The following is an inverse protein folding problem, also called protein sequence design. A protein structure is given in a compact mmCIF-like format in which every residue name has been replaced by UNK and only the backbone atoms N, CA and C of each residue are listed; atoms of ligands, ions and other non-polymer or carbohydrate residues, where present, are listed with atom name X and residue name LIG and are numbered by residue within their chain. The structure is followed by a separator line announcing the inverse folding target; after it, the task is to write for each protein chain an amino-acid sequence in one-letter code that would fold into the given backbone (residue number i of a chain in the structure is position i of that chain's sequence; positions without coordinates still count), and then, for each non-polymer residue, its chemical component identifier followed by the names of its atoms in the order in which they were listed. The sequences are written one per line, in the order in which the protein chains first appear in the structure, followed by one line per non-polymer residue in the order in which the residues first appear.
data_IF_901037916365
#
_entry.id   IF_901037916365
#
_cell.length_a   1.000
_cell.length_b   1.000
_cell.length_c   1.000
_cell.angle_alpha   90.00
_cell.angle_beta   90.00
_cell.angle_gamma   90.00
#
_symmetry.space_group_name_H-M   'P 1'
#
loop_
_entity.id
_entity.type
_entity.pdbx_description
1 polymer ?
#
# COMPACT_ATOMS: atom_id res chain seq x y z
N UNK A 1 27.52 -10.86 19.69
CA UNK A 1 26.80 -11.81 19.28
C UNK A 1 26.87 -12.32 18.30
N UNK A 2 27.50 -13.33 17.47
CA UNK A 2 27.47 -13.80 16.42
C UNK A 2 26.66 -14.60 15.37
N UNK A 3 25.83 -13.97 15.30
CA UNK A 3 24.32 -14.35 14.51
C UNK A 3 24.72 -15.03 13.16
N UNK A 4 25.31 -16.65 12.79
CA UNK A 4 25.43 -16.89 11.47
C UNK A 4 24.51 -16.63 10.55
N UNK A 5 25.11 -16.22 9.15
CA UNK A 5 24.17 -16.25 8.04
C UNK A 5 24.37 -17.73 7.39
N UNK A 6 23.47 -18.45 7.70
CA UNK A 6 23.13 -20.22 7.36
C UNK A 6 23.10 -20.29 6.04
N UNK A 7 22.80 -18.83 4.91
CA UNK A 7 22.34 -19.31 3.30
C UNK A 7 21.72 -18.08 2.79
N UNK A 8 20.85 -18.51 1.78
CA UNK A 8 20.33 -17.35 1.07
C UNK A 8 18.63 -17.34 0.99
N UNK A 9 17.81 -16.31 0.53
CA UNK A 9 16.03 -16.57 0.13
C UNK A 9 16.00 -17.95 -0.46
N UNK A 10 17.07 -18.27 -1.82
CA UNK A 10 17.10 -19.13 -2.56
C UNK A 10 17.53 -20.71 -2.11
N UNK A 11 18.21 -20.44 -1.16
CA UNK A 11 18.69 -21.71 -0.24
C UNK A 11 18.44 -22.24 1.23
N UNK A 12 17.07 -22.15 1.63
CA UNK A 12 16.97 -22.37 3.10
C UNK A 12 17.21 -23.59 4.10
N UNK A 13 18.27 -23.37 5.09
CA UNK A 13 18.77 -24.91 5.61
C UNK A 13 17.50 -25.28 6.16
N UNK A 14 16.18 -25.09 6.35
CA UNK A 14 15.23 -24.71 7.25
C UNK A 14 15.87 -26.42 7.54
N UNK A 15 15.32 -27.75 7.15
CA UNK A 15 15.45 -29.17 7.18
C UNK A 15 16.69 -29.36 8.20
N UNK A 16 17.56 -28.92 7.94
CA UNK A 16 18.69 -29.38 8.26
C UNK A 16 18.42 -28.94 10.40
N UNK A 17 18.23 -27.49 10.04
CA UNK A 17 18.25 -26.89 11.08
C UNK A 17 16.99 -27.18 12.24
N UNK A 18 16.28 -28.35 11.55
CA UNK A 18 14.87 -28.24 12.20
C UNK A 18 14.39 -27.45 12.38
N UNK A 19 14.15 -26.42 12.01
CA UNK A 19 13.66 -24.86 12.14
C UNK A 19 12.18 -25.30 11.75
N UNK A 20 11.18 -24.68 13.03
CA UNK A 20 9.72 -24.51 13.05
C UNK A 20 8.86 -22.71 12.25
N UNK A 21 9.56 -22.30 12.18
CA UNK A 21 9.11 -20.63 11.99
C UNK A 21 10.14 -20.15 11.60
N UNK A 22 9.80 -19.24 10.26
CA UNK A 22 10.76 -17.84 9.67
C UNK A 22 10.16 -16.80 10.26
N UNK A 23 10.92 -16.08 10.31
CA UNK A 23 10.43 -14.40 10.86
C UNK A 23 11.05 -13.39 9.27
N UNK A 24 10.24 -12.95 8.41
CA UNK A 24 10.79 -11.86 7.72
C UNK A 24 11.26 -10.41 8.42
N UNK A 25 12.29 -10.20 8.74
CA UNK A 25 12.63 -9.32 9.03
C UNK A 25 12.68 -7.77 8.22
N UNK A 26 12.22 -8.04 6.81
CA UNK A 26 12.33 -6.69 6.28
C UNK A 26 10.79 -6.27 5.20
N UNK A 27 9.90 -5.40 6.76
CA UNK A 27 8.93 -5.43 5.93
C UNK A 27 8.54 -4.36 4.56
N UNK A 28 9.64 -3.73 4.57
CA UNK A 28 9.78 -2.88 3.16
C UNK A 28 9.91 -3.95 1.69
N UNK A 29 10.19 -5.06 2.42
CA UNK A 29 10.39 -5.61 0.83
C UNK A 29 9.17 -5.57 -0.15
N UNK A 30 8.91 -5.80 -1.47
CA UNK A 30 7.81 -5.80 -2.43
C UNK A 30 7.66 -6.95 -1.77
N UNK A 31 6.12 -7.22 -2.30
CA UNK A 31 4.96 -8.01 -2.17
C UNK A 31 5.54 -9.16 -3.22
N UNK A 32 6.17 -8.85 -4.16
CA UNK A 32 7.04 -10.12 -5.01
C UNK A 32 8.03 -10.91 -4.38
N UNK A 33 8.46 -9.94 -3.61
CA UNK A 33 9.77 -10.89 -3.01
C UNK A 33 9.28 -11.43 -1.59
N UNK A 34 8.20 -10.98 -0.74
CA UNK A 34 7.90 -11.83 0.07
C UNK A 34 6.94 -13.00 -0.24
N UNK A 35 6.25 -12.90 -1.51
CA UNK A 35 6.00 -14.47 -2.11
C UNK A 35 6.57 -14.79 -2.35
N UNK A 36 8.14 -14.49 -2.73
CA UNK A 36 8.75 -15.28 -3.04
C UNK A 36 9.52 -16.03 -2.27
N UNK A 37 9.78 -15.43 -0.78
CA UNK A 37 10.19 -16.17 0.14
C UNK A 37 9.23 -17.18 0.98
N UNK A 38 7.86 -16.71 1.14
CA UNK A 38 6.77 -17.41 1.42
C UNK A 38 6.94 -18.76 0.61
N UNK A 39 7.11 -18.92 -0.65
CA UNK A 39 6.80 -19.75 -1.30
C UNK A 39 7.67 -20.89 -1.02
N UNK A 40 9.00 -20.21 -0.61
CA UNK A 40 10.24 -20.86 -0.62
C UNK A 40 10.52 -22.31 0.61
N UNK A 41 9.68 -21.11 1.66
CA UNK A 41 9.20 -21.37 3.59
C UNK A 41 8.34 -22.81 3.47
N UNK A 42 7.13 -22.39 2.69
CA UNK A 42 6.29 -23.13 2.47
C UNK A 42 6.75 -24.76 2.08
N UNK A 43 7.38 -24.89 0.46
CA UNK A 43 8.25 -25.86 0.37
C UNK A 43 9.06 -26.66 0.98
N UNK A 44 9.57 -25.84 2.33
CA UNK A 44 10.29 -26.15 3.36
C UNK A 44 9.75 -26.58 4.66
N UNK A 45 8.07 -26.58 4.67
CA UNK A 45 7.80 -27.00 5.68
C UNK A 45 7.76 -25.96 7.25
N UNK A 46 8.24 -24.88 6.94
CA UNK A 46 8.26 -23.87 7.64
C UNK A 46 7.00 -22.95 7.67
N UNK A 47 6.55 -22.46 8.92
CA UNK A 47 5.92 -21.39 9.43
C UNK A 47 6.09 -19.61 8.93
N UNK A 48 5.65 -18.92 8.35
CA UNK A 48 6.10 -17.73 7.85
C UNK A 48 5.36 -16.48 8.77
N UNK A 49 6.52 -15.32 9.70
CA UNK A 49 5.81 -14.21 10.21
C UNK A 49 6.40 -12.87 9.78
N UNK A 50 5.81 -11.97 9.80
CA UNK A 50 6.73 -10.95 9.60
C UNK A 50 6.52 -9.78 10.70
N UNK A 51 7.44 -9.19 10.52
CA UNK A 51 7.51 -7.89 11.40
C UNK A 51 6.31 -6.65 10.81
N UNK A 52 6.17 -5.82 11.46
CA UNK A 52 5.43 -4.35 11.09
C UNK A 52 6.15 -3.73 10.87
N UNK A 53 5.66 -3.13 9.61
CA UNK A 53 6.23 -2.20 8.65
C UNK A 53 6.54 -0.66 9.69
N UNK A 54 7.61 -0.27 9.11
CA UNK A 54 8.57 0.78 9.97
C UNK A 54 7.68 1.97 10.19
N UNK A 55 6.40 2.76 9.60
CA UNK A 55 5.55 3.30 10.48
C UNK A 55 5.03 2.97 11.36
N UNK A 56 4.87 1.61 11.94
CA UNK A 56 3.91 0.95 13.23
C UNK A 56 5.03 1.15 14.01
N UNK A 57 6.11 1.49 13.81
CA UNK A 57 7.78 0.56 15.04
C UNK A 57 7.86 2.21 15.42
N UNK A 58 7.67 2.95 14.61
CA UNK A 58 8.09 4.40 15.22
C UNK A 58 7.22 5.20 15.62
N UNK A 59 5.54 4.81 15.57
CA UNK A 59 4.68 4.92 17.11
C UNK A 59 5.22 5.01 18.44
N UNK A 60 6.43 4.63 18.62
CA UNK A 60 6.83 3.93 20.42
C UNK A 60 6.04 2.89 20.93
N UNK A 61 5.58 2.25 20.12
CA UNK A 61 4.37 0.85 20.95
C UNK A 61 4.83 -0.57 20.18
N UNK A 62 6.25 -0.70 19.70
CA UNK A 62 6.51 -1.90 19.63
C UNK A 62 7.14 -2.71 20.58
N UNK A 63 6.34 -3.88 20.58
CA UNK A 63 6.47 -5.01 21.42
C UNK A 63 7.00 -5.90 20.29
N UNK A 64 7.46 -7.35 20.82
CA UNK A 64 7.95 -8.30 20.12
C UNK A 64 6.54 -9.48 19.94
N UNK A 65 5.22 -9.00 20.67
CA UNK A 65 3.97 -9.29 20.69
C UNK A 65 3.60 -8.89 18.87
N UNK A 66 3.79 -7.80 17.96
CA UNK A 66 3.42 -7.26 17.05
C UNK A 66 4.22 -8.37 16.03
N UNK A 67 4.93 -9.64 15.57
CA UNK A 67 5.35 -10.47 15.14
C UNK A 67 4.21 -10.97 14.58
N UNK A 68 3.44 -11.35 13.44
CA UNK A 68 2.19 -11.75 13.19
C UNK A 68 2.15 -13.11 12.36
N UNK A 69 1.49 -13.41 11.85
CA UNK A 69 1.18 -14.04 10.94
C UNK A 69 1.46 -13.15 8.79
N UNK A 70 1.63 -13.82 8.37
CA UNK A 70 1.57 -13.13 6.99
C UNK A 70 -0.07 -13.14 6.34
N UNK A 71 -0.53 -11.85 6.16
CA UNK A 71 -2.40 -11.67 6.10
C UNK A 71 -2.12 -11.48 4.66
N UNK A 72 -3.24 -11.62 4.01
CA UNK A 72 -3.62 -11.13 2.24
C UNK A 72 -3.12 -10.07 1.95
N UNK A 73 -3.05 -9.19 3.08
CA UNK A 73 -2.72 -7.59 2.49
C UNK A 73 -1.24 -7.28 2.54
N UNK A 74 -0.79 -8.18 2.79
CA UNK A 74 1.05 -8.29 2.69
C UNK A 74 1.52 -8.40 1.48
N UNK A 75 0.58 -9.50 0.56
CA UNK A 75 0.02 -9.55 -1.04
C UNK A 75 -0.01 -8.81 -1.52
N UNK A 76 -1.20 -8.15 -1.27
CA UNK A 76 -1.62 -7.52 -2.59
C UNK A 76 -1.11 -6.20 -2.31
N UNK A 77 -1.10 -5.54 -3.68
CA UNK A 77 -1.09 -4.02 -4.09
C UNK A 77 -2.26 -3.01 -3.98
N UNK A 78 -1.82 -1.85 -3.16
CA UNK A 78 -1.40 -1.15 -3.63
C UNK A 78 -0.39 -0.59 -3.69
N UNK A 79 0.79 -0.60 -4.31
CA UNK A 79 1.85 0.16 -4.38
C UNK A 79 1.46 1.57 -4.83
N UNK A 80 1.44 2.92 -3.88
CA UNK A 80 0.56 4.38 -3.90
C UNK A 80 1.54 4.52 -5.72
N UNK A 81 0.33 4.61 -6.31
CA UNK A 81 0.98 4.97 -7.84
C UNK A 81 1.02 6.50 -7.40
N UNK A 82 2.52 7.16 -7.87
CA UNK A 82 2.99 8.10 -8.20
C UNK A 82 1.75 8.66 -8.87
N UNK A 83 1.14 9.56 -8.51
CA UNK A 83 0.40 10.22 -9.62
C UNK A 83 1.53 11.45 -9.67
N UNK A 84 2.08 11.72 -10.93
CA UNK A 84 3.06 12.94 -11.37
C UNK A 84 2.14 14.27 -11.19
N UNK A 85 1.62 15.38 -10.10
CA UNK A 85 1.02 16.15 -9.84
C UNK A 85 1.32 17.33 -10.75
N UNK A 86 2.12 17.11 -11.49
CA UNK A 86 2.93 18.11 -12.03
C UNK A 86 2.41 17.92 -13.22
N UNK A 87 2.40 16.66 -14.28
CA UNK A 87 2.04 16.31 -15.15
C UNK A 87 0.48 16.35 -15.69
N UNK A 88 -0.38 15.76 -14.12
CA UNK A 88 -1.66 15.81 -14.30
C UNK A 88 -2.04 17.62 -14.06
N UNK A 89 -1.89 17.92 -13.53
CA UNK A 89 -2.05 19.89 -13.42
C UNK A 89 -1.34 20.44 -14.84
N UNK A 90 -0.74 20.05 -15.48
CA UNK A 90 0.00 20.72 -16.58
C UNK A 90 -1.29 20.43 -18.02
N UNK A 91 -1.51 18.97 -18.04
CA UNK A 91 -2.66 18.43 -18.80
C UNK A 91 -4.00 19.09 -18.75
N UNK A 92 -4.42 19.31 -17.29
CA UNK A 92 -5.57 20.00 -16.99
C UNK A 92 -5.83 21.53 -16.95
N UNK A 93 -4.63 22.33 -16.68
CA UNK A 93 -4.80 23.71 -16.58
C UNK A 93 -5.36 24.15 -17.62
N UNK A 94 -6.39 25.35 -17.03
CA UNK A 94 -7.07 25.91 -18.17
C UNK A 94 -8.34 25.51 -19.16
N UNK A 95 -8.29 24.05 -18.90
CA UNK A 95 -9.23 22.80 -19.72
C UNK A 95 -10.57 22.77 -18.83
N UNK A 96 -11.57 22.25 -19.35
CA UNK A 96 -12.63 22.40 -18.81
C UNK A 96 -13.29 20.32 -18.52
N UNK A 97 -13.50 19.72 -17.40
CA UNK A 97 -13.16 19.14 -16.61
C UNK A 97 -14.76 18.26 -16.01
N UNK A 98 -14.96 17.25 -16.23
CA UNK A 98 -16.03 16.59 -15.96
C UNK A 98 -15.45 15.06 -15.26
N UNK A 99 -16.45 15.67 -13.53
CA UNK A 99 -15.97 14.18 -12.71
C UNK A 99 -16.96 13.73 -12.65
N UNK A 100 -17.45 11.92 -13.35
CA UNK A 100 -18.19 11.20 -12.72
C UNK A 100 -18.59 10.77 -11.67
N UNK A 101 -19.51 10.31 -10.79
CA UNK A 101 -19.59 10.04 -9.93
C UNK A 101 -18.95 10.62 -8.64
N UNK A 102 -18.76 12.16 -8.83
CA UNK A 102 -18.65 13.19 -8.04
C UNK A 102 -18.44 13.44 -6.38
N UNK A 103 -20.14 13.15 -6.06
CA UNK A 103 -20.37 12.95 -4.71
C UNK A 103 -20.18 11.98 -3.83
N UNK A 104 -19.22 10.29 -4.98
CA UNK A 104 -18.42 9.44 -4.05
C UNK A 104 -17.31 9.61 -3.78
N UNK A 105 -16.76 8.69 -2.84
CA UNK A 105 -15.04 8.56 -1.84
C UNK A 105 -14.24 8.55 -3.11
N UNK A 106 -14.29 8.33 -4.12
CA UNK A 106 -12.95 8.42 -5.33
C UNK A 106 -13.46 9.32 -5.85
N UNK A 107 -14.41 9.84 -6.23
CA UNK A 107 -15.25 11.19 -7.22
C UNK A 107 -14.79 12.75 -6.27
N UNK A 108 -14.97 12.44 -5.50
CA UNK A 108 -14.97 13.77 -4.09
C UNK A 108 -13.40 13.81 -4.23
N UNK A 109 -12.52 13.25 -3.92
CA UNK A 109 -10.72 13.34 -4.02
C UNK A 109 -10.27 13.65 -5.16
N UNK A 110 -11.31 12.91 -6.60
CA UNK A 110 -10.67 13.64 -7.59
C UNK A 110 -11.47 15.26 -7.78
N UNK A 111 -11.98 15.67 -7.09
CA UNK A 111 -12.66 16.77 -7.43
C UNK A 111 -11.77 18.07 -6.40
N UNK A 112 -11.14 17.40 -5.80
CA UNK A 112 -10.65 18.55 -4.66
C UNK A 112 -9.19 18.60 -5.10
N UNK A 113 -8.28 17.79 -5.54
CA UNK A 113 -7.05 17.55 -6.78
C UNK A 113 -7.51 18.93 -7.74
N UNK A 114 -8.47 18.39 -8.33
CA UNK A 114 -8.63 19.15 -10.32
C UNK A 114 -9.32 20.41 -9.35
N UNK A 115 -9.50 20.96 -8.65
CA UNK A 115 -9.97 22.20 -8.32
C UNK A 115 -8.54 23.14 -7.85
N UNK A 116 -7.76 22.33 -7.24
CA UNK A 116 -6.45 23.12 -7.40
C UNK A 116 -5.67 23.24 -8.59
N UNK A 117 -6.08 22.87 -9.71
CA UNK A 117 -5.17 22.54 -10.66
C UNK A 117 -5.25 23.57 -11.72
N UNK A 118 -5.56 24.81 -11.55
CA UNK A 118 -6.41 26.03 -12.38
C UNK A 118 -7.02 25.42 -13.24
N UNK A 119 -8.14 24.68 -13.48
CA UNK A 119 -9.14 24.69 -14.57
C UNK A 119 -9.88 25.48 -15.33
N UNK A 120 -10.24 25.69 -16.26
CA UNK A 120 -11.71 26.37 -16.66
C UNK A 120 -12.39 26.31 -15.85
N UNK A 121 -13.04 25.75 -16.01
CA UNK A 121 -14.04 24.86 -15.53
C UNK A 121 -14.30 23.43 -14.91
N UNK A 122 -15.12 23.51 -13.61
CA UNK A 122 -14.86 21.97 -13.25
C UNK A 122 -16.63 21.31 -12.93
N UNK A 123 -17.22 20.40 -13.31
CA UNK A 123 -18.74 19.70 -13.97
C UNK A 123 -18.07 18.92 -13.11
N UNK A 124 -19.24 18.85 -11.78
CA UNK A 124 -19.54 17.94 -11.03
C UNK A 124 -21.22 17.09 -11.48
N UNK A 125 -20.77 15.45 -11.85
CA UNK A 125 -21.79 14.72 -11.77
C UNK A 125 -22.11 13.49 -11.12
N UNK A 126 -23.13 13.48 -10.37
CA UNK A 126 -23.76 12.78 -9.66
C UNK A 126 -25.19 12.23 -9.67
N UNK A 127 -25.22 10.64 -9.09
CA UNK A 127 -26.77 10.17 -8.25
C UNK A 127 -27.10 11.25 -7.17
N UNK A 128 -26.65 11.77 -6.70
CA UNK A 128 -27.26 12.13 -5.50
C UNK A 128 -27.38 13.53 -5.05
N UNK A 129 -28.30 14.38 -5.18
CA UNK A 129 -27.71 16.44 -5.13
C UNK A 129 -27.26 16.42 -3.48
N UNK A 130 -27.72 15.78 -2.07
CA UNK A 130 -26.96 15.85 -1.09
C UNK A 130 -24.90 15.88 -1.56
N UNK A 131 -25.02 14.53 -1.92
CA UNK A 131 -23.27 14.30 -1.51
C UNK A 131 -22.72 14.98 -3.07
N UNK A 132 -23.55 15.57 -3.95
CA UNK A 132 -22.96 16.65 -5.19
C UNK A 132 -22.84 18.06 -3.93
N UNK A 133 -23.87 18.62 -3.52
CA UNK A 133 -23.86 20.00 -2.68
C UNK A 133 -23.14 19.74 -1.76
N UNK A 134 -23.02 18.45 -1.28
CA UNK A 134 -21.50 18.80 -0.02
C UNK A 134 -20.17 18.72 -0.71
N UNK A 135 -20.11 17.90 -1.52
CA UNK A 135 -18.55 18.21 -2.27
C UNK A 135 -18.37 19.74 -3.10
N UNK A 136 -19.83 20.18 -2.90
CA UNK A 136 -19.39 21.53 -4.28
C UNK A 136 -19.05 22.69 -3.05
N UNK A 137 -20.03 22.00 -2.01
CA UNK A 137 -19.85 23.66 -0.71
C UNK A 137 -18.23 23.25 -0.18
N UNK A 138 -17.70 22.06 -0.59
CA UNK A 138 -15.70 22.10 0.02
C UNK A 138 -15.11 23.06 -1.06
N UNK A 139 -15.40 22.92 -2.36
CA UNK A 139 -14.67 23.66 -3.49
C UNK A 139 -14.23 24.98 -3.45
#
# INVERSE_FOLDING_TARGET
MDIPVLGTRHSILAKEFNIAEAIIAIPSASPRVIREIMTICRKAGVKVKIIPGIKRILSGKWSVHEIRELEIEDLLHREPVEIDMESAKHLLQGKTVLVTGAGGSIGSEICRQVAGYQVKRLILLGHGENSIFDIYSEL
#
